data_IF_834758739683
#
_entry.id   IF_834758739683
#
_cell.length_a   1.000
_cell.length_b   1.000
_cell.length_c   1.000
_cell.angle_alpha   90.00
_cell.angle_beta   90.00
_cell.angle_gamma   90.00
#
_symmetry.space_group_name_H-M   'P 1'
#
loop_
_entity.id
_entity.type
_entity.pdbx_description
1 polymer ?
#
# COMPACT_ATOMS: atom_id res chain seq x y z
N UNK A 1 -2.47 7.69 -20.82
CA UNK A 1 -4.49 7.27 -19.85
C UNK A 1 -3.82 6.77 -18.41
N UNK A 2 -4.99 7.54 -17.54
CA UNK A 2 -4.75 7.40 -15.94
C UNK A 2 -5.45 6.15 -15.90
N UNK A 3 -4.78 5.47 -15.64
CA UNK A 3 -5.76 4.33 -15.29
C UNK A 3 -4.55 3.77 -13.81
N UNK A 4 -5.48 2.59 -13.48
CA UNK A 4 -5.19 1.41 -12.44
C UNK A 4 -5.12 0.19 -12.83
N UNK A 5 -4.17 -0.94 -12.59
CA UNK A 5 -3.89 -1.89 -12.76
C UNK A 5 -4.27 -3.57 -11.72
N UNK A 6 -5.28 -4.04 -11.85
CA UNK A 6 -5.28 -4.93 -10.47
C UNK A 6 -4.94 -5.67 -11.17
N UNK A 7 -4.07 -6.80 -10.35
CA UNK A 7 -3.85 -8.24 -10.00
C UNK A 7 -4.59 -8.99 -9.31
N UNK A 8 -5.77 -9.87 -9.33
CA UNK A 8 -6.33 -10.72 -8.53
C UNK A 8 -5.25 -11.72 -7.40
N UNK A 9 -4.10 -12.46 -8.01
CA UNK A 9 -4.17 -13.42 -7.17
C UNK A 9 -1.70 -12.96 -7.04
N UNK A 10 -1.81 -11.65 -6.88
CA UNK A 10 -0.49 -11.06 -6.99
C UNK A 10 -0.05 -11.95 -5.41
N UNK A 11 -0.58 -12.46 -4.05
CA UNK A 11 -0.06 -13.44 -3.46
C UNK A 11 -1.35 -14.09 -2.96
N UNK A 12 -0.60 -15.34 -2.73
CA UNK A 12 -1.64 -16.69 -2.00
C UNK A 12 -1.79 -16.32 -0.49
N UNK A 13 -3.24 -16.97 -0.29
CA UNK A 13 -3.92 -16.56 1.14
C UNK A 13 -3.25 -16.80 1.97
N UNK A 14 -2.39 -17.83 1.68
CA UNK A 14 -1.19 -18.74 2.98
C UNK A 14 0.31 -17.57 2.64
N UNK A 15 0.46 -17.41 1.39
CA UNK A 15 1.49 -15.95 1.80
C UNK A 15 1.31 -15.02 2.83
N UNK A 16 -0.13 -14.24 2.16
CA UNK A 16 -0.53 -13.36 3.57
C UNK A 16 -0.69 -13.77 4.81
N UNK A 17 -1.16 -14.99 5.50
CA UNK A 17 -1.47 -15.28 6.43
C UNK A 17 0.05 -15.03 6.61
N UNK A 18 0.95 -15.92 6.24
CA UNK A 18 2.82 -16.19 6.33
C UNK A 18 3.25 -14.78 6.60
N UNK A 19 2.95 -13.57 5.76
CA UNK A 19 3.20 -12.24 6.54
C UNK A 19 2.55 -11.48 7.61
N UNK A 20 1.54 -11.84 7.73
CA UNK A 20 0.59 -11.38 8.55
C UNK A 20 1.05 -11.98 9.80
N UNK A 21 1.71 -13.19 10.31
CA UNK A 21 2.00 -13.37 11.21
C UNK A 21 3.70 -13.51 11.51
N UNK A 22 4.02 -12.79 10.99
CA UNK A 22 5.59 -12.55 11.23
C UNK A 22 5.15 -10.60 11.77
N UNK A 23 4.60 -10.44 11.08
CA UNK A 23 3.99 -8.98 11.50
C UNK A 23 3.28 -8.50 12.93
N UNK A 24 2.65 -9.45 13.28
CA UNK A 24 2.05 -9.54 14.82
C UNK A 24 2.99 -10.09 15.82
N UNK A 25 3.93 -10.57 15.55
CA UNK A 25 5.15 -10.56 16.47
C UNK A 25 6.11 -9.52 16.20
N UNK A 26 6.49 -8.33 15.08
CA UNK A 26 7.27 -7.25 15.51
C UNK A 26 6.91 -6.71 16.46
N UNK A 27 8.18 -5.98 17.67
CA UNK A 27 8.05 -5.29 18.67
C UNK A 27 6.60 -4.39 18.45
N UNK A 28 5.83 -4.06 19.25
CA UNK A 28 4.96 -3.13 19.35
C UNK A 28 5.70 -1.47 19.74
N UNK A 29 6.65 -1.47 19.65
CA UNK A 29 7.56 -0.30 20.30
C UNK A 29 7.87 0.73 19.11
N UNK A 30 8.16 0.39 18.07
CA UNK A 30 8.10 1.39 16.95
C UNK A 30 7.70 0.80 15.59
N UNK A 31 6.76 0.51 15.76
CA UNK A 31 5.45 0.59 14.37
C UNK A 31 5.50 2.23 14.06
N UNK A 32 6.89 2.56 13.61
CA UNK A 32 6.91 4.14 13.65
C UNK A 32 5.65 4.44 13.41
N UNK A 33 4.87 5.49 14.61
CA UNK A 33 3.93 6.37 13.82
C UNK A 33 4.72 7.73 12.92
N UNK A 34 4.78 7.17 11.65
CA UNK A 34 4.71 8.39 10.85
C UNK A 34 4.45 9.04 11.37
N UNK A 35 5.22 10.42 11.76
CA UNK A 35 4.03 11.37 12.36
C UNK A 35 4.82 12.48 13.44
N UNK A 36 6.04 12.77 12.86
CA UNK A 36 6.46 14.09 13.05
C UNK A 36 5.61 14.65 12.08
N UNK A 37 4.47 15.26 13.01
CA UNK A 37 3.22 15.93 11.98
C UNK A 37 2.83 15.25 11.42
N UNK A 38 2.02 13.90 11.22
CA UNK A 38 0.99 14.02 10.30
C UNK A 38 -0.47 14.11 11.59
N UNK A 39 -1.62 15.16 10.97
CA UNK A 39 -2.61 15.28 11.46
C UNK A 39 -3.14 14.38 11.19
N UNK A 40 -3.62 14.09 12.46
CA UNK A 40 -4.25 12.67 12.72
C UNK A 40 -5.83 12.85 11.81
N UNK A 41 -6.03 13.40 11.64
CA UNK A 41 -7.10 14.14 10.78
C UNK A 41 -7.21 13.16 9.56
N UNK A 42 -5.82 13.04 9.00
CA UNK A 42 -5.38 12.84 7.81
C UNK A 42 -5.01 11.24 7.83
N UNK A 43 -4.35 10.51 8.69
CA UNK A 43 -4.04 9.54 8.58
C UNK A 43 -4.16 8.90 10.27
N UNK A 44 -4.87 7.90 10.44
CA UNK A 44 -4.89 6.77 11.39
C UNK A 44 -4.25 5.35 10.73
N UNK A 45 -3.11 5.29 11.19
CA UNK A 45 -2.58 3.19 10.91
C UNK A 45 -1.81 3.42 11.61
N UNK A 46 -1.58 2.23 11.96
CA UNK A 46 -0.05 1.59 12.51
C UNK A 46 0.90 1.08 11.87
N UNK A 47 1.95 1.12 11.36
CA UNK A 47 2.78 0.92 10.53
C UNK A 47 4.13 0.29 10.43
N UNK A 48 4.68 -0.95 9.91
CA UNK A 48 5.27 -2.18 9.95
C UNK A 48 6.20 -2.49 8.58
N UNK A 49 7.55 -1.60 8.94
CA UNK A 49 8.30 -1.99 7.57
C UNK A 49 8.72 -3.40 7.54
N UNK A 50 8.66 -3.61 6.45
CA UNK A 50 9.22 -5.30 5.91
C UNK A 50 10.45 -5.09 5.77
N UNK A 51 11.38 -3.80 5.60
CA UNK A 51 13.08 -4.12 6.21
C UNK A 51 13.05 -4.89 7.48
N UNK A 52 12.44 -4.10 8.83
CA UNK A 52 12.25 -4.81 10.13
C UNK A 52 12.09 -5.79 10.31
N UNK A 53 11.57 -6.94 9.44
CA UNK A 53 10.97 -8.35 9.94
C UNK A 53 11.97 -9.08 9.26
N UNK A 54 12.20 -10.00 9.56
CA UNK A 54 12.98 -11.24 9.73
C UNK A 54 12.29 -12.84 8.53
N UNK A 55 13.00 -12.97 7.80
CA UNK A 55 11.86 -14.19 7.04
C UNK A 55 11.26 -14.20 5.78
N UNK A 56 11.54 -12.52 5.46
CA UNK A 56 10.24 -12.54 4.51
C UNK A 56 11.15 -11.50 3.13
N UNK A 57 11.87 -11.99 2.80
CA UNK A 57 12.57 -11.42 1.60
C UNK A 57 12.35 -11.89 0.87
N UNK A 58 11.25 -13.06 0.26
CA UNK A 58 10.42 -13.19 -0.70
C UNK A 58 9.41 -12.20 -0.88
N UNK A 59 9.21 -11.20 0.05
CA UNK A 59 7.81 -10.60 -0.69
C UNK A 59 8.59 -9.45 -1.96
N UNK A 60 9.79 -8.67 -1.06
CA UNK A 60 10.71 -8.07 -1.49
C UNK A 60 10.65 -8.56 -3.19
N UNK A 61 10.98 -9.69 -3.64
CA UNK A 61 11.05 -10.66 -4.79
C UNK A 61 10.14 -10.44 -5.32
N UNK A 62 8.82 -11.07 -4.90
CA UNK A 62 7.16 -10.95 -4.99
C UNK A 62 6.83 -9.48 -5.96
N UNK A 63 7.42 -8.44 -5.04
CA UNK A 63 7.47 -6.64 -5.56
C UNK A 63 7.96 -7.11 -6.34
N UNK A 64 9.29 -7.01 -6.95
CA UNK A 64 9.89 -6.61 -7.96
C UNK A 64 9.01 -7.10 -9.29
N UNK A 65 8.88 -8.80 -9.34
CA UNK A 65 8.38 -9.53 -10.50
C UNK A 65 7.24 -8.84 -10.91
N UNK A 66 6.04 -8.56 -9.89
CA UNK A 66 4.51 -7.89 -10.36
C UNK A 66 5.17 -6.09 -10.77
N UNK A 67 5.82 -5.76 -10.30
CA UNK A 67 5.82 -4.02 -10.70
C UNK A 67 6.68 -4.19 -12.04
N UNK A 68 7.46 -4.74 -12.14
CA UNK A 68 8.27 -4.77 -13.37
C UNK A 68 7.40 -5.05 -14.61
N UNK A 69 6.52 -6.31 -14.35
CA UNK A 69 5.70 -7.02 -15.54
C UNK A 69 4.75 -5.89 -15.22
N UNK A 70 3.63 -5.35 -14.59
CA UNK A 70 2.53 -4.38 -14.64
C UNK A 70 3.26 -3.14 -15.32
N UNK A 71 4.53 -2.80 -15.01
CA UNK A 71 4.80 -1.33 -15.82
C UNK A 71 5.85 -1.60 -16.93
N UNK A 72 6.21 -2.77 -17.53
CA UNK A 72 6.05 -3.31 -18.73
C UNK A 72 4.75 -3.49 -19.66
N UNK A 73 3.84 -3.75 -19.26
CA UNK A 73 2.61 -4.11 -20.25
C UNK A 73 1.40 -2.72 -19.66
N UNK A 74 1.49 -1.79 -18.67
CA UNK A 74 0.41 -1.39 -18.70
C UNK A 74 1.01 0.22 -18.34
N UNK A 75 2.15 0.29 -17.89
CA UNK A 75 2.82 2.27 -17.07
C UNK A 75 3.28 2.81 -17.89
N UNK A 76 4.61 1.73 -18.36
CA UNK A 76 5.39 2.54 -19.07
C UNK A 76 6.04 3.39 -19.07
N UNK A 77 6.27 3.61 -16.99
CA UNK A 77 7.42 4.91 -16.39
C UNK A 77 8.76 4.00 -16.51
N UNK A 78 9.66 5.18 -16.87
CA UNK A 78 10.97 5.01 -16.63
C UNK A 78 11.30 4.62 -14.69
N UNK A 79 11.37 3.41 -14.39
CA UNK A 79 11.44 3.07 -12.94
C UNK A 79 12.84 2.78 -12.92
N UNK A 80 13.43 3.29 -12.14
CA UNK A 80 14.96 2.78 -11.52
C UNK A 80 15.39 2.36 -10.24
N UNK A 81 14.75 2.52 -9.50
CA UNK A 81 14.83 1.88 -7.96
C UNK A 81 13.80 1.43 -6.84
N UNK A 82 13.25 0.43 -5.96
CA UNK A 82 13.00 0.95 -5.12
C UNK A 82 13.59 1.97 -3.85
N UNK A 83 13.43 3.00 -3.26
CA UNK A 83 14.30 3.75 -2.76
C UNK A 83 13.81 3.62 -1.45
N UNK A 84 12.57 2.96 -1.08
CA UNK A 84 12.17 3.23 0.07
C UNK A 84 11.20 1.04 -0.17
N UNK A 85 11.57 0.97 1.14
CA UNK A 85 11.21 -0.55 1.31
C UNK A 85 9.78 -0.35 1.84
N UNK A 86 8.79 -1.67 1.46
CA UNK A 86 7.29 -1.70 1.57
C UNK A 86 7.25 -1.81 3.34
N UNK A 87 5.75 -1.19 3.35
CA UNK A 87 4.96 -0.98 4.72
C UNK A 87 4.19 -1.82 4.73
N UNK A 88 3.54 -2.54 6.13
CA UNK A 88 2.63 -2.91 6.29
C UNK A 88 1.76 -2.35 6.95
N UNK A 89 0.86 -1.98 6.72
CA UNK A 89 -0.35 -0.66 7.11
C UNK A 89 -1.64 -1.45 8.01
N UNK A 90 -1.93 -0.89 9.14
CA UNK A 90 -2.95 -1.48 10.14
C UNK A 90 -3.80 -0.55 10.33
N UNK A 91 -5.13 -0.50 9.89
CA UNK A 91 -6.45 0.27 10.26
C UNK A 91 -7.10 -0.67 10.73
N UNK A 92 -7.73 0.37 11.93
CA UNK A 92 -8.53 -0.68 13.24
C UNK A 92 -9.28 0.09 13.84
N UNK A 93 -10.69 -0.32 13.95
CA UNK A 93 -11.95 0.53 14.21
C UNK A 93 -11.95 0.77 15.29
N UNK A 94 -11.64 0.42 16.57
CA UNK A 94 -11.54 0.79 17.46
C UNK A 94 -11.23 2.34 17.95
N UNK A 95 -10.26 2.47 17.16
CA UNK A 95 -9.34 3.76 16.74
C UNK A 95 -10.21 4.99 15.48
N UNK A 96 -11.24 3.82 14.57
CA UNK A 96 -11.68 4.56 13.71
C UNK A 96 -10.49 5.00 12.51
N UNK A 97 -9.88 3.92 12.27
CA UNK A 97 -8.40 3.71 11.18
C UNK A 97 -9.40 4.24 9.51
N UNK A 98 -8.46 5.17 9.38
CA UNK A 98 -8.79 5.92 7.76
C UNK A 98 -7.25 6.18 7.58
N UNK A 99 -7.24 6.59 6.41
CA UNK A 99 -6.30 7.25 5.63
C UNK A 99 -7.01 8.35 4.20
N UNK A 100 -7.46 9.68 4.30
CA UNK A 100 -8.11 10.58 3.24
C UNK A 100 -7.46 11.21 2.44
N UNK A 101 -8.37 11.41 1.82
CA UNK A 101 -7.46 11.81 -0.10
C UNK A 101 -6.15 12.29 0.03
N UNK A 102 -5.47 11.54 -0.29
CA UNK A 102 -4.09 12.31 -0.48
C UNK A 102 -3.26 11.45 -1.91
N UNK A 103 -2.28 11.93 -2.16
CA UNK A 103 -1.50 11.71 -3.49
C UNK A 103 0.20 11.11 -2.84
N UNK A 104 0.55 9.86 -2.84
CA UNK A 104 1.93 9.33 -2.91
C UNK A 104 3.45 10.62 -2.91
N UNK A 105 3.03 10.89 -4.27
CA UNK A 105 4.18 11.43 -4.67
C UNK A 105 3.87 13.40 -4.36
N UNK A 106 5.69 13.88 -3.40
CA UNK A 106 5.45 14.78 -3.21
C UNK A 106 6.27 15.73 -2.70
N UNK A 107 6.55 17.12 -2.25
CA UNK A 107 8.02 18.12 -2.30
C UNK A 107 8.78 16.96 -1.41
N UNK A 108 8.78 15.93 -0.99
CA UNK A 108 9.98 15.39 -0.70
C UNK A 108 11.11 14.32 -1.49
N UNK A 109 12.29 14.60 -0.99
CA UNK A 109 13.34 14.21 -1.46
C UNK A 109 13.24 12.53 -2.24
N UNK A 110 12.56 11.84 -1.50
CA UNK A 110 11.97 10.50 -1.97
C UNK A 110 10.59 10.62 -2.28
N UNK A 111 9.60 11.32 -1.88
CA UNK A 111 8.41 11.20 -1.99
C UNK A 111 8.27 12.05 -3.72
N UNK A 112 8.77 12.88 -4.03
CA UNK A 112 8.86 13.60 -5.34
C UNK A 112 9.37 12.35 -6.60
N UNK A 113 10.39 11.43 -6.27
CA UNK A 113 10.41 10.35 -6.96
C UNK A 113 9.32 8.87 -7.11
N UNK A 114 8.89 9.36 -6.63
CA UNK A 114 7.51 7.62 -6.39
C UNK A 114 7.11 8.15 -7.76
N UNK A 115 6.90 6.85 -8.80
CA UNK A 115 6.38 6.67 -9.85
C UNK A 115 4.91 6.33 -10.12
N UNK A 116 4.88 4.58 -8.97
CA UNK A 116 3.82 3.61 -9.07
C UNK A 116 4.30 3.11 -7.43
N UNK A 117 2.53 3.15 -7.22
CA UNK A 117 2.59 2.83 -6.04
C UNK A 117 1.82 1.52 -6.43
N UNK A 118 1.80 0.08 -5.67
CA UNK A 118 1.68 -0.89 -5.73
C UNK A 118 0.85 -0.76 -4.03
N UNK A 119 -0.40 -1.76 -4.08
CA UNK A 119 -1.28 -1.56 -2.72
C UNK A 119 -1.68 -3.85 -2.53
N UNK A 120 -0.83 -4.06 -1.79
CA UNK A 120 -1.93 -5.70 -1.81
C UNK A 120 -2.87 -5.88 -0.55
N UNK A 121 -3.94 -6.16 -0.54
CA UNK A 121 -5.05 -6.40 0.50
C UNK A 121 -4.63 -8.12 0.86
N UNK A 122 -4.39 -7.69 2.33
CA UNK A 122 -3.55 -8.70 3.14
C UNK A 122 -4.86 -9.57 3.93
N UNK A 123 -5.36 -8.47 4.13
CA UNK A 123 -6.73 -8.95 5.57
C UNK A 123 -7.75 -9.76 4.85
N UNK A 124 -8.28 -11.26 5.03
CA UNK A 124 -9.75 -11.28 4.61
C UNK A 124 -10.99 -10.34 4.75
N UNK A 125 -11.48 -10.35 3.65
CA UNK A 125 -12.36 -8.89 3.66
C UNK A 125 -13.80 -9.83 4.65
N UNK A 126 -13.95 -10.49 4.96
CA UNK A 126 -15.04 -10.81 6.11
C UNK A 126 -14.48 -10.57 7.26
N UNK A 127 -13.06 -10.71 7.62
CA UNK A 127 -12.87 -10.24 9.30
C UNK A 127 -13.16 -8.75 8.98
N UNK A 128 -13.50 -8.07 8.29
CA UNK A 128 -13.89 -6.39 8.84
C UNK A 128 -14.69 -5.65 8.02
N UNK A 129 -15.18 -4.77 8.20
CA UNK A 129 -16.29 -3.87 7.42
C UNK A 129 -15.94 -2.09 7.35
N UNK A 130 -15.65 -1.52 6.50
CA UNK A 130 -15.22 -0.51 5.86
C UNK A 130 -14.01 -0.25 5.13
N UNK A 131 -12.88 0.61 5.58
CA UNK A 131 -10.99 0.19 5.05
C UNK A 131 -11.56 0.02 3.48
N UNK A 132 -12.46 0.73 2.48
CA UNK A 132 -11.88 0.70 1.23
C UNK A 132 -10.37 1.59 0.42
N UNK A 133 -10.04 0.41 -0.16
CA UNK A 133 -9.30 1.88 -1.04
C UNK A 133 -9.78 1.91 -2.11
N UNK A 134 -9.64 3.58 -2.28
CA UNK A 134 -10.66 4.37 -3.00
C UNK A 134 -9.70 5.15 -3.96
N UNK A 135 -9.28 5.03 -4.95
CA UNK A 135 -8.37 5.18 -6.12
C UNK A 135 -9.17 6.37 -7.13
N UNK A 136 -9.21 7.69 -7.41
CA UNK A 136 -10.09 8.97 -8.45
C UNK A 136 -9.14 8.80 -9.43
N UNK A 137 -9.10 7.79 -10.47
CA UNK A 137 -8.69 8.00 -11.74
C UNK A 137 -9.41 8.91 -12.54
N UNK A 138 -9.02 9.88 -13.33
CA UNK A 138 -9.38 11.06 -13.99
C UNK A 138 -10.63 11.92 -13.10
N UNK A 139 -10.31 12.16 -12.02
CA UNK A 139 -11.72 12.43 -11.83
C UNK A 139 -12.92 11.52 -11.30
N UNK A 140 -13.31 10.40 -11.54
CA UNK A 140 -14.08 9.73 -10.63
C UNK A 140 -13.25 8.10 -9.51
N UNK A 141 -14.18 8.72 -8.78
CA UNK A 141 -13.70 7.57 -7.00
C UNK A 141 -14.30 5.84 -7.83
N UNK A 142 -13.13 5.00 -8.36
CA UNK A 142 -13.31 3.79 -8.06
C UNK A 142 -12.49 3.13 -6.47
N UNK A 143 -13.05 1.60 -6.01
CA UNK A 143 -12.61 1.06 -5.28
C UNK A 143 -11.84 0.27 -6.00
N UNK A 144 -10.82 -0.61 -5.36
CA UNK A 144 -9.83 -1.43 -5.52
C UNK A 144 -10.15 -2.47 -4.91
N UNK A 145 -10.30 -3.92 -5.31
CA UNK A 145 -10.94 -5.21 -4.89
C UNK A 145 -9.93 -5.41 -3.64
N UNK A 146 -11.30 -5.83 -2.87
CA UNK A 146 -10.66 -6.49 -1.20
C UNK A 146 -10.75 -7.89 -1.17
N UNK A 147 -9.96 -8.44 -2.33
CA UNK A 147 -10.27 -9.41 -2.15
C UNK A 147 -8.46 -9.86 -1.72
N UNK A 148 -8.60 -10.76 -0.58
CA UNK A 148 -7.02 -10.81 0.24
C UNK A 148 -6.24 -11.82 -0.78
N UNK A 149 -5.12 -10.78 -0.90
CA UNK A 149 -3.95 -11.25 -2.05
C UNK A 149 -4.15 -10.53 -3.40
N UNK A 150 -5.31 -9.89 -3.64
CA UNK A 150 -5.41 -8.72 -4.51
C UNK A 150 -4.28 -8.20 -4.57
N UNK A 151 -3.82 -7.18 -5.58
CA UNK A 151 -2.96 -5.92 -5.98
C UNK A 151 -3.69 -4.97 -6.68
N UNK A 152 -3.50 -3.73 -6.20
CA UNK A 152 -3.66 -2.74 -7.37
C UNK A 152 -2.44 -1.77 -7.79
N UNK A 153 -2.17 -1.62 -8.55
CA UNK A 153 -0.82 -0.57 -8.68
C UNK A 153 -1.77 0.47 -9.74
N UNK A 154 -1.07 1.68 -9.75
CA UNK A 154 -1.76 3.06 -10.00
C UNK A 154 -0.55 3.95 -9.26
N UNK A 155 -0.14 5.14 -11.01
CA UNK A 155 0.43 6.25 -10.61
C UNK A 155 0.24 6.90 -9.28
N UNK A 156 1.59 6.92 -8.76
CA UNK A 156 1.59 7.69 -7.20
C UNK A 156 1.10 9.21 -7.28
N UNK A 157 1.10 9.59 -8.45
CA UNK A 157 0.60 11.46 -8.41
C UNK A 157 -1.65 11.19 -8.41
N UNK A 158 -1.85 9.93 -8.29
CA UNK A 158 -3.47 9.43 -8.29
C UNK A 158 -3.51 9.86 -6.32
N UNK A 159 -4.88 10.41 -6.47
CA UNK A 159 -5.56 10.81 -5.08
C UNK A 159 -6.54 9.46 -4.76
N UNK A 160 -5.94 9.04 -3.89
CA UNK A 160 -6.73 7.74 -3.34
C UNK A 160 -6.86 8.03 -1.83
N UNK A 161 -7.31 7.24 -1.35
CA UNK A 161 -7.84 7.15 0.26
C UNK A 161 -8.29 5.49 0.68
N UNK A 162 -7.95 5.31 2.29
CA UNK A 162 -8.66 4.26 2.38
C UNK A 162 -9.75 4.73 3.53
N UNK A 163 -10.90 4.33 2.76
CA UNK A 163 -12.20 4.91 4.22
C UNK A 163 -12.23 4.60 5.59
N UNK A 164 -12.99 5.26 6.38
CA UNK A 164 -13.12 4.43 7.74
C UNK A 164 -13.33 3.00 8.01
N UNK A 165 -12.53 2.56 9.04
CA UNK A 165 -12.85 0.93 8.85
C UNK A 165 -13.64 1.43 10.15
N UNK A 166 -15.30 0.39 10.18
CA UNK A 166 -16.12 0.30 11.22
C UNK A 166 -16.31 -0.85 12.27
N UNK A 167 -15.76 -1.83 11.61
CA UNK A 167 -15.49 -3.29 12.26
C UNK A 167 -14.06 -4.07 12.03
N UNK A 168 -13.52 -4.59 13.08
CA UNK A 168 -12.47 -5.59 12.65
C UNK A 168 -11.11 -4.71 12.33
N UNK A 169 -10.24 -5.24 11.98
CA UNK A 169 -8.91 -4.62 11.70
C UNK A 169 -8.67 -4.95 10.22
N UNK A 170 -8.25 -3.94 9.05
CA UNK A 170 -7.86 -4.56 7.92
C UNK A 170 -6.24 -3.36 7.53
N UNK A 171 -5.06 -4.83 7.27
CA UNK A 171 -3.61 -4.51 6.90
C UNK A 171 -3.95 -4.98 5.35
N UNK A 172 -3.07 -4.34 4.72
CA UNK A 172 -2.57 -4.09 3.43
C UNK A 172 -0.90 -3.93 3.27
N UNK A 173 -0.38 -4.41 2.28
CA UNK A 173 0.82 -3.91 1.89
C UNK A 173 1.16 -3.04 1.06
N UNK A 174 2.11 -1.80 1.18
CA UNK A 174 2.33 -0.89 0.26
C UNK A 174 4.10 -0.57 0.42
N UNK A 175 4.03 -0.52 -1.49
CA UNK A 175 5.11 -0.26 -1.54
C UNK A 175 4.98 1.28 -3.30
N UNK A 176 6.47 1.84 -2.97
CA UNK A 176 6.67 2.57 -4.31
C UNK A 176 7.46 2.42 -5.08
N UNK A 177 8.03 2.16 -6.15
CA UNK A 177 8.66 2.34 -7.22
C UNK A 177 9.20 3.44 -7.52
N UNK A 178 10.26 3.80 -7.84
CA UNK A 178 10.93 5.68 -8.01
C UNK A 178 11.56 5.61 -9.38
N UNK A 179 11.92 6.81 -10.04
CA UNK A 179 11.94 6.91 -11.28
C UNK A 179 12.37 8.63 -11.29
N UNK A 180 13.29 9.24 -12.46
CA UNK A 180 13.13 10.34 -12.48
C UNK A 180 12.13 11.22 -12.70
N UNK A 181 12.26 12.31 -12.57
CA UNK A 181 10.83 13.26 -12.21
C UNK A 181 9.91 13.22 -13.54
N UNK A 182 8.80 13.44 -13.27
CA UNK A 182 7.68 13.64 -14.61
C UNK A 182 7.86 14.36 -15.84
N UNK A 183 8.22 14.02 -16.72
CA UNK A 183 8.06 14.77 -18.17
C UNK A 183 6.87 15.38 -18.87
#
# INVERSE_FOLDING_TARGET
>A
MIRTHAIPDAFSPAECERLLAVVAEAPANDARLVGRQTDHNQRRASLVWVEDLDEVDWVMDRIVTLVAEANRTVFDFSLTEFAESAQVASYDADVGGHFDWHSDIGDGRLAGRRKLTMVVQLSDPASYEGGMLEIMPSGHVIAASNARGAAVLFPSYLLHRVTPITRGQRQSLTIWAHGPAFR
#
